data_IF_212160508458
#
_entry.id   IF_212160508458
#
_cell.length_a   1.000
_cell.length_b   1.000
_cell.length_c   1.000
_cell.angle_alpha   90.00
_cell.angle_beta   90.00
_cell.angle_gamma   90.00
#
_symmetry.space_group_name_H-M   'P 1'
#
loop_
_entity.id
_entity.type
_entity.pdbx_description
1 polymer ?
#
# COMPACT_ATOMS: atom_id res chain seq x y z
N UNK A 1 -25.55 -17.04 -9.13
CA UNK A 1 -24.15 -17.13 -8.56
C UNK A 1 -22.84 -17.34 -9.07
N UNK A 2 -22.12 -16.13 -9.89
CA UNK A 2 -21.34 -16.29 -10.44
C UNK A 2 -20.03 -16.85 -9.88
N UNK A 3 -19.82 -17.99 -10.18
CA UNK A 3 -18.17 -19.04 -9.83
C UNK A 3 -17.46 -17.67 -9.88
N UNK A 4 -16.62 -17.51 -8.74
CA UNK A 4 -15.75 -16.50 -8.58
C UNK A 4 -14.59 -17.34 -9.23
N UNK A 5 -13.51 -17.34 -10.14
CA UNK A 5 -12.89 -17.90 -10.45
C UNK A 5 -11.54 -17.91 -9.75
N UNK A 6 -11.26 -19.11 -8.63
CA UNK A 6 -10.33 -19.20 -7.84
C UNK A 6 -9.45 -18.74 -7.79
N UNK A 7 -8.80 -17.67 -6.50
CA UNK A 7 -8.44 -16.56 -6.84
C UNK A 7 -6.74 -17.65 -7.18
N UNK A 8 -5.99 -17.12 -7.82
CA UNK A 8 -4.55 -17.61 -8.12
C UNK A 8 -3.72 -16.96 -7.33
N UNK A 9 -3.88 -17.98 -6.29
CA UNK A 9 -3.17 -18.27 -4.76
C UNK A 9 -1.07 -17.47 -5.46
N UNK A 10 -0.39 -17.95 -6.54
CA UNK A 10 0.88 -17.59 -7.23
C UNK A 10 0.61 -16.08 -7.78
N UNK A 11 -0.40 -15.81 -8.40
CA UNK A 11 -0.64 -14.36 -8.57
C UNK A 11 -0.63 -13.39 -7.41
N UNK A 12 -1.31 -13.48 -6.67
CA UNK A 12 -1.78 -13.06 -5.63
C UNK A 12 -0.42 -12.94 -4.65
N UNK A 13 0.63 -13.77 -4.10
CA UNK A 13 2.05 -13.89 -3.26
C UNK A 13 2.71 -12.64 -4.85
N UNK A 14 2.62 -12.72 -5.99
CA UNK A 14 3.14 -11.48 -6.81
C UNK A 14 2.77 -10.23 -6.44
N UNK A 15 1.39 -10.03 -6.81
CA UNK A 15 0.93 -8.24 -6.04
C UNK A 15 1.41 -8.17 -5.04
N UNK A 16 1.45 -8.74 -3.38
CA UNK A 16 1.79 -9.18 -2.27
C UNK A 16 3.06 -8.31 -2.41
N UNK A 17 3.71 -8.83 -3.11
CA UNK A 17 5.70 -8.55 -3.38
C UNK A 17 5.80 -7.63 -3.75
N UNK A 18 5.03 -6.72 -4.36
CA UNK A 18 5.35 -5.29 -5.04
C UNK A 18 4.15 -4.76 -4.39
N UNK A 19 3.11 -4.78 -3.68
CA UNK A 19 2.51 -3.88 -2.70
C UNK A 19 3.39 -3.85 -1.59
N UNK A 20 4.22 -4.86 -0.91
CA UNK A 20 5.14 -4.67 0.35
C UNK A 20 6.71 -3.85 -0.27
N UNK A 21 7.22 -4.34 -1.75
CA UNK A 21 8.11 -3.21 -2.50
C UNK A 21 8.04 -1.51 -2.25
N UNK A 22 6.32 -1.75 -2.95
CA UNK A 22 6.05 -0.32 -3.05
C UNK A 22 6.14 0.42 -1.24
N UNK A 23 4.94 -0.21 -0.51
CA UNK A 23 4.89 0.59 0.69
C UNK A 23 7.03 1.29 1.47
N UNK A 24 7.97 -0.22 1.12
CA UNK A 24 9.11 0.06 1.51
C UNK A 24 9.27 1.25 1.10
N UNK A 25 9.30 1.10 -0.21
CA UNK A 25 10.02 2.23 -0.93
C UNK A 25 9.80 3.49 -0.42
N UNK A 26 8.16 3.60 -0.34
CA UNK A 26 7.78 4.84 -0.08
C UNK A 26 8.64 5.52 1.31
N UNK A 27 8.53 4.78 2.09
CA UNK A 27 9.11 4.95 3.43
C UNK A 27 10.67 4.98 3.44
N UNK A 28 11.05 4.34 2.57
CA UNK A 28 12.65 4.48 2.47
C UNK A 28 12.64 5.78 1.89
N UNK A 29 11.91 5.92 0.89
CA UNK A 29 12.23 7.47 0.21
C UNK A 29 12.11 8.53 1.32
N UNK A 30 10.70 8.56 1.81
CA UNK A 30 10.69 10.09 2.56
C UNK A 30 11.49 10.05 3.76
N UNK A 31 12.48 8.90 4.25
CA UNK A 31 13.06 9.22 5.38
C UNK A 31 14.49 9.36 4.84
N UNK A 32 14.72 9.46 3.34
CA UNK A 32 15.73 10.09 2.95
C UNK A 32 16.05 11.45 2.36
N UNK A 33 14.42 11.89 2.48
CA UNK A 33 14.86 13.34 1.29
C UNK A 33 15.15 14.79 2.39
N UNK A 34 15.68 14.40 3.55
CA UNK A 34 16.42 15.30 3.94
C UNK A 34 17.75 14.87 5.24
N UNK A 35 18.43 15.91 4.83
CA UNK A 35 19.94 15.86 5.82
C UNK A 35 19.29 15.64 7.74
N UNK A 36 18.52 15.18 7.64
CA UNK A 36 18.08 15.83 8.97
C UNK A 36 18.14 14.06 9.36
N UNK A 37 18.52 14.17 10.58
CA UNK A 37 18.44 12.86 11.82
C UNK A 37 17.13 11.95 11.98
N UNK A 38 15.85 13.45 11.73
CA UNK A 38 14.42 12.51 11.69
C UNK A 38 14.04 12.04 10.79
N UNK A 39 13.94 10.83 11.37
CA UNK A 39 12.53 9.81 10.41
C UNK A 39 11.60 10.32 10.19
N UNK A 40 11.04 11.17 9.08
CA UNK A 40 9.86 11.69 8.82
C UNK A 40 8.74 10.63 8.44
N UNK A 41 9.10 9.72 8.49
CA UNK A 41 7.87 8.31 8.70
C UNK A 41 7.51 6.89 7.80
N UNK A 42 6.76 6.42 8.51
CA UNK A 42 5.95 5.48 7.87
C UNK A 42 6.71 3.79 8.58
N UNK A 43 5.45 3.45 8.84
CA UNK A 43 5.72 2.07 9.83
C UNK A 43 5.94 1.19 9.10
N UNK A 44 7.04 0.19 8.86
CA UNK A 44 7.57 -0.48 8.34
C UNK A 44 6.86 -1.69 8.45
N UNK A 45 7.13 -1.79 10.01
CA UNK A 45 6.50 -3.45 10.90
C UNK A 45 5.02 -3.48 10.70
N UNK A 46 4.25 -2.32 10.99
CA UNK A 46 3.00 -2.36 10.80
C UNK A 46 2.72 -2.27 9.21
N UNK A 47 2.94 -1.79 8.20
CA UNK A 47 2.94 -2.42 6.73
C UNK A 47 3.17 -3.61 6.48
N UNK A 48 4.53 -4.26 6.96
CA UNK A 48 4.89 -5.83 6.59
C UNK A 48 3.96 -6.66 7.21
N UNK A 49 3.53 -6.41 8.38
CA UNK A 49 2.37 -7.16 9.12
C UNK A 49 0.50 -7.10 8.26
N UNK A 50 0.63 -6.10 7.55
CA UNK A 50 -0.89 -5.91 6.97
C UNK A 50 -0.97 -5.67 5.56
N UNK A 51 0.70 -6.33 4.63
CA UNK A 51 0.51 -6.92 3.44
C UNK A 51 -0.25 -7.81 2.75
N UNK A 52 -0.30 -9.17 3.62
CA UNK A 52 -1.13 -10.47 3.04
C UNK A 52 -2.40 -10.44 3.01
N UNK A 53 -2.96 -9.72 4.27
CA UNK A 53 -4.26 -9.64 4.65
C UNK A 53 -5.00 -8.12 3.52
N UNK A 54 -4.36 -7.21 3.28
CA UNK A 54 -5.02 -6.30 2.71
C UNK A 54 -5.06 -6.54 0.74
N UNK A 55 -3.93 -7.10 0.37
CA UNK A 55 -3.20 -7.83 -0.65
C UNK A 55 -4.59 -8.86 -1.18
N UNK A 56 -5.03 -9.51 -0.08
CA UNK A 56 -6.27 -10.76 -0.36
C UNK A 56 -7.52 -10.36 -0.71
N UNK A 57 -7.80 -8.89 0.75
CA UNK A 57 -9.19 -8.18 0.53
C UNK A 57 -9.36 -7.75 -0.67
N UNK A 58 -8.60 -6.61 -1.41
CA UNK A 58 -8.43 -6.08 -2.47
C UNK A 58 -8.10 -6.45 -3.36
N UNK A 59 -7.65 -7.65 -3.77
CA UNK A 59 -7.14 -8.06 -5.24
C UNK A 59 -8.20 -9.70 -5.42
N UNK A 60 -8.71 -10.13 -4.04
CA UNK A 60 -9.59 -11.41 -4.11
C UNK A 60 -10.93 -11.76 -3.23
N UNK A 61 -11.44 -10.37 -2.74
CA UNK A 61 -12.27 -10.75 -1.70
C UNK A 61 -13.54 -9.44 -1.90
N UNK A 62 -13.15 -7.91 -2.05
CA UNK A 62 -14.18 -7.02 -1.81
C UNK A 62 -14.32 -6.46 -3.19
N UNK A 63 -15.09 -5.45 -2.98
CA UNK A 63 -15.39 -4.42 -4.09
C UNK A 63 -15.89 -3.28 -4.11
N UNK A 64 -16.59 -2.45 -4.96
CA UNK A 64 -16.78 -0.99 -4.74
C UNK A 64 -17.50 -0.30 -3.85
N UNK A 65 -18.49 -1.57 -3.53
CA UNK A 65 -19.78 -1.17 -2.51
C UNK A 65 -18.85 -1.40 -0.97
N UNK A 66 -17.85 -1.99 -0.84
CA UNK A 66 -17.21 -2.28 0.66
C UNK A 66 -16.92 -1.15 1.21
N UNK A 67 -17.03 -0.20 2.38
CA UNK A 67 -16.48 0.74 3.29
C UNK A 67 -15.36 0.31 4.06
N UNK A 68 -14.23 0.05 3.72
CA UNK A 68 -12.77 -0.32 4.52
C UNK A 68 -12.23 1.02 5.22
N UNK A 69 -12.05 0.90 6.64
CA UNK A 69 -11.25 1.14 7.47
C UNK A 69 -10.19 1.06 7.34
N UNK A 70 -8.96 1.71 6.79
CA UNK A 70 -7.96 1.31 6.87
C UNK A 70 -6.83 1.72 8.20
N UNK A 71 -6.32 0.56 9.01
CA UNK A 71 -5.09 1.15 10.09
C UNK A 71 -4.52 2.32 9.39
N UNK A 72 -4.40 3.39 10.01
CA UNK A 72 -3.47 5.00 9.49
C UNK A 72 -1.96 4.57 9.48
N UNK A 73 -1.69 3.56 10.04
CA UNK A 73 -0.22 3.14 10.31
C UNK A 73 0.57 2.16 8.76
N UNK A 74 -0.51 1.70 8.21
CA UNK A 74 -0.70 0.63 7.07
C UNK A 74 -0.76 1.53 5.37
N UNK A 75 -1.20 2.75 6.11
CA UNK A 75 -1.26 3.82 4.68
C UNK A 75 -0.43 3.50 3.84
N UNK A 76 1.12 3.62 3.46
CA UNK A 76 1.88 3.16 2.27
C UNK A 76 1.41 1.76 1.62
N UNK A 77 0.52 0.94 2.51
CA UNK A 77 0.32 -0.35 2.01
C UNK A 77 -1.03 0.07 0.48
N UNK A 78 -1.84 0.84 1.27
CA UNK A 78 -2.64 1.33 1.28
C UNK A 78 -2.85 2.15 -0.31
N UNK A 79 -1.66 2.81 0.09
CA UNK A 79 -1.48 3.83 -1.44
C UNK A 79 -0.78 3.07 -2.40
N UNK A 80 0.35 1.80 -2.17
CA UNK A 80 1.06 1.06 -2.77
C UNK A 80 -0.56 0.28 -4.07
N UNK A 81 -2.01 -0.15 -3.27
CA UNK A 81 -2.86 -0.47 -3.83
C UNK A 81 -3.42 0.02 -5.02
N UNK A 82 -3.77 1.57 -4.40
CA UNK A 82 -4.22 2.40 -4.82
C UNK A 82 -3.52 2.88 -6.51
N UNK A 83 -2.03 2.35 -6.37
CA UNK A 83 -1.20 2.42 -7.33
C UNK A 83 -1.63 1.62 -8.47
N UNK A 84 -1.19 0.24 -8.33
CA UNK A 84 -1.61 -0.75 -8.70
C UNK A 84 -2.84 -0.89 -9.46
N UNK A 85 -3.79 -0.49 -8.59
CA UNK A 85 -5.28 -0.10 -8.80
C UNK A 85 -5.48 0.74 -10.41
N UNK A 86 -4.68 2.16 -10.42
CA UNK A 86 -4.61 2.84 -11.18
C UNK A 86 -5.57 4.13 -10.50
N UNK A 87 -5.69 4.02 -9.77
CA UNK A 87 -6.27 5.55 -8.89
C UNK A 87 -5.68 5.92 -8.27
N UNK A 88 -4.13 6.32 -8.02
CA UNK A 88 -2.90 6.93 -7.49
C UNK A 88 -1.96 7.13 -8.98
N UNK A 89 -1.89 8.27 -9.40
CA UNK A 89 -0.82 8.90 -9.86
C UNK A 89 0.44 8.31 -9.37
N UNK A 90 1.48 8.16 -10.28
CA UNK A 90 2.93 7.55 -10.61
C UNK A 90 3.65 8.75 -9.31
N UNK A 91 3.34 9.88 -9.69
CA UNK A 91 3.85 11.11 -9.51
C UNK A 91 3.82 11.10 -7.73
N UNK A 92 2.41 10.56 -7.44
CA UNK A 92 2.58 10.42 -5.65
C UNK A 92 3.55 9.88 -4.86
N UNK A 93 4.31 8.45 -5.38
CA UNK A 93 4.63 7.63 -4.81
C UNK A 93 5.88 8.22 -3.88
N UNK A 94 6.21 9.11 -4.08
CA UNK A 94 7.61 9.99 -3.86
C UNK A 94 7.36 10.94 -2.47
N UNK A 95 5.94 10.89 -2.58
CA UNK A 95 5.38 12.84 -1.85
C UNK A 95 4.81 12.01 -0.76
N UNK A 96 5.44 11.05 -0.23
CA UNK A 96 4.82 10.15 1.32
C UNK A 96 5.33 11.32 2.55
N UNK A 97 4.46 12.06 3.64
CA UNK A 97 4.52 12.77 4.58
C UNK A 97 4.94 14.25 4.02
N UNK A 98 4.78 15.04 2.57
CA UNK A 98 4.93 16.22 2.37
C UNK A 98 3.26 16.93 2.44
N UNK A 99 3.39 18.03 2.90
CA UNK A 99 2.26 18.72 2.76
C UNK A 99 1.60 18.56 0.97
N UNK A 100 -0.03 18.07 0.83
CA UNK A 100 -0.19 18.17 0.10
C UNK A 100 0.44 16.49 -1.09
N UNK A 101 1.17 16.25 -0.36
CA UNK A 101 0.93 14.72 -0.49
C UNK A 101 0.74 13.50 0.01
N UNK A 102 1.09 12.54 -0.70
CA UNK A 102 0.10 11.37 1.34
C UNK A 102 0.48 11.08 2.26
N UNK A 103 -0.84 11.21 2.71
CA UNK A 103 -0.58 10.93 4.15
C UNK A 103 -1.10 9.94 4.37
N UNK A 104 -1.51 9.97 6.23
CA UNK A 104 -1.90 8.37 6.65
C UNK A 104 -3.14 8.30 6.92
#
# INVERSE_FOLDING_TARGET
MTHASDVDLATLREVERRVLWLATRMIDHANRRGDTDIKVGGHQASCASMASIMTALWFGHIGGDDKVAVKPHASPVYHAIKYLTGELDRSYLTTLRQRGGLQA
#
